data_IF_147319044480
#
_entry.id   IF_147319044480
#
_cell.length_a   1.000
_cell.length_b   1.000
_cell.length_c   1.000
_cell.angle_alpha   90.00
_cell.angle_beta   90.00
_cell.angle_gamma   90.00
#
_symmetry.space_group_name_H-M   'P 1'
#
loop_
_entity.id
_entity.type
_entity.pdbx_description
1 polymer ?
#
# COMPACT_ATOMS: atom_id res chain seq x y z
N UNK A 1 -14.26 -2.03 -13.92
CA UNK A 1 -14.66 -1.26 -12.26
C UNK A 1 -14.44 -0.23 -12.92
N UNK A 2 -13.01 0.97 -12.08
CA UNK A 2 -13.35 2.61 -12.16
C UNK A 2 -13.58 3.20 -13.31
N UNK A 3 -12.90 2.71 -14.71
CA UNK A 3 -13.72 3.24 -16.15
C UNK A 3 -15.16 3.33 -16.14
N UNK A 4 -15.67 1.53 -15.94
CA UNK A 4 -16.88 1.58 -15.98
C UNK A 4 -17.77 2.23 -15.41
N UNK A 5 -17.52 2.30 -13.78
CA UNK A 5 -18.31 2.97 -13.23
C UNK A 5 -18.30 4.58 -12.98
N UNK A 6 -17.11 5.45 -13.43
CA UNK A 6 -17.11 6.43 -13.81
C UNK A 6 -17.63 6.69 -14.84
N UNK A 7 -17.86 6.22 -16.35
CA UNK A 7 -18.58 6.32 -17.27
C UNK A 7 -19.85 6.25 -16.99
N UNK A 8 -20.57 5.57 -16.31
CA UNK A 8 -22.30 5.07 -16.17
C UNK A 8 -22.47 6.59 -15.17
N UNK A 9 -21.72 6.69 -14.09
CA UNK A 9 -21.74 8.27 -13.60
C UNK A 9 -21.80 9.55 -14.09
N UNK A 10 -20.79 9.31 -15.52
CA UNK A 10 -20.72 10.89 -15.74
C UNK A 10 -21.60 11.02 -17.17
N UNK A 11 -21.72 9.77 -17.92
CA UNK A 11 -22.61 9.70 -19.34
C UNK A 11 -23.72 9.50 -19.48
N UNK A 12 -24.39 8.48 -18.03
CA UNK A 12 -25.65 7.80 -17.70
C UNK A 12 -26.44 7.83 -17.25
N UNK A 13 -26.10 9.53 -15.75
CA UNK A 13 -26.45 10.05 -14.62
C UNK A 13 -26.44 8.89 -14.06
N UNK A 14 -26.25 7.37 -13.55
CA UNK A 14 -26.16 6.43 -12.81
C UNK A 14 -25.57 6.02 -11.86
N UNK A 15 -25.78 5.20 -11.06
CA UNK A 15 -24.85 5.48 -9.63
C UNK A 15 -24.09 4.10 -10.08
N UNK A 16 -23.03 4.77 -9.46
CA UNK A 16 -21.23 3.71 -9.68
C UNK A 16 -21.79 2.46 -8.83
N UNK A 17 -22.56 2.57 -7.65
CA UNK A 17 -22.34 1.62 -6.89
C UNK A 17 -23.33 0.54 -7.19
N UNK A 18 -24.77 0.58 -8.33
CA UNK A 18 -25.76 -0.28 -8.82
C UNK A 18 -24.98 -1.72 -9.30
N UNK A 19 -26.19 -2.19 -8.98
CA UNK A 19 -25.80 -3.87 -9.66
C UNK A 19 -25.77 -4.02 -11.01
N UNK A 20 -26.25 -2.71 -12.24
CA UNK A 20 -25.82 -2.63 -13.35
C UNK A 20 -24.61 -2.47 -13.41
N UNK A 21 -24.31 -1.64 -13.38
CA UNK A 21 -22.77 -1.28 -13.53
C UNK A 21 -21.93 -2.30 -13.07
N UNK A 22 -22.08 -3.39 -11.94
CA UNK A 22 -21.20 -4.38 -11.67
C UNK A 22 -21.04 -5.85 -12.75
N UNK A 23 -22.75 -6.19 -12.67
CA UNK A 23 -23.04 -6.91 -14.17
C UNK A 23 -22.33 -6.62 -15.32
N UNK A 24 -22.55 -5.56 -15.58
CA UNK A 24 -21.30 -4.55 -16.81
C UNK A 24 -20.25 -4.99 -17.00
N UNK A 25 -19.48 -4.58 -15.55
CA UNK A 25 -17.67 -5.23 -15.18
C UNK A 25 -18.14 -6.90 -15.44
N UNK A 26 -18.40 -7.84 -14.87
CA UNK A 26 -18.52 -8.94 -14.65
C UNK A 26 -18.63 -9.38 -16.21
N UNK A 27 -19.63 -9.14 -17.22
CA UNK A 27 -19.52 -9.65 -18.43
C UNK A 27 -18.26 -9.10 -19.67
N UNK A 28 -17.88 -8.13 -18.53
CA UNK A 28 -16.45 -7.39 -19.59
C UNK A 28 -15.57 -8.09 -19.43
N UNK A 29 -15.64 -8.80 -18.26
CA UNK A 29 -14.25 -9.47 -17.44
C UNK A 29 -14.40 -10.83 -17.27
N UNK A 30 -14.91 -11.41 -17.03
CA UNK A 30 -15.41 -12.73 -16.88
C UNK A 30 -15.98 -13.40 -17.91
N UNK A 31 -16.61 -12.63 -18.83
CA UNK A 31 -17.55 -12.65 -20.01
C UNK A 31 -18.92 -13.65 -19.25
N UNK A 32 -18.80 -13.43 -18.39
CA UNK A 32 -20.43 -14.05 -18.21
C UNK A 32 -20.96 -13.90 -16.51
N UNK A 33 -21.91 -13.76 -15.92
CA UNK A 33 -22.32 -13.24 -14.52
C UNK A 33 -21.29 -14.21 -13.83
N UNK A 34 -21.38 -13.30 -12.62
CA UNK A 34 -20.07 -14.08 -11.49
C UNK A 34 -21.41 -14.61 -10.57
N UNK A 35 -20.68 -16.14 -9.97
CA UNK A 35 -21.65 -17.26 -9.76
C UNK A 35 -21.44 -16.82 -7.96
N UNK A 36 -22.75 -17.50 -6.89
CA UNK A 36 -22.56 -17.27 -5.93
C UNK A 36 -21.07 -17.37 -5.15
N UNK A 37 -20.83 -16.44 -4.29
CA UNK A 37 -19.16 -16.79 -3.87
C UNK A 37 -18.04 -16.64 -4.57
N UNK A 38 -18.32 -15.67 -5.63
CA UNK A 38 -17.30 -15.48 -6.79
C UNK A 38 -17.30 -13.90 -6.31
N UNK A 39 -16.22 -13.21 -7.12
CA UNK A 39 -15.93 -11.90 -7.18
C UNK A 39 -17.08 -10.84 -7.94
N UNK A 40 -17.81 -9.81 -7.24
CA UNK A 40 -18.92 -9.58 -8.30
C UNK A 40 -18.37 -8.12 -9.38
N UNK A 41 -16.78 -8.22 -8.87
CA UNK A 41 -16.66 -6.83 -9.55
C UNK A 41 -17.19 -5.80 -9.79
N UNK A 42 -17.06 -5.36 -8.63
CA UNK A 42 -18.43 -4.46 -8.41
C UNK A 42 -17.38 -3.51 -7.78
N UNK A 43 -18.10 -1.91 -7.83
CA UNK A 43 -17.23 -0.89 -7.57
C UNK A 43 -17.35 -0.28 -6.24
N UNK A 44 -16.89 -0.35 -5.13
CA UNK A 44 -16.45 -0.63 -3.76
C UNK A 44 -16.28 0.00 -3.28
N UNK A 45 -15.51 1.42 -3.75
CA UNK A 45 -14.38 2.22 -3.57
C UNK A 45 -15.25 3.58 -3.03
N UNK A 46 -14.82 4.74 -2.39
CA UNK A 46 -15.17 6.14 -2.02
C UNK A 46 -15.28 6.47 -3.53
N UNK A 47 -16.62 7.29 -3.77
CA UNK A 47 -16.45 8.08 -4.96
C UNK A 47 -15.30 9.26 -5.53
N UNK A 48 -14.31 9.65 -4.79
CA UNK A 48 -13.34 10.04 -4.94
C UNK A 48 -12.02 9.28 -5.21
N UNK A 49 -12.17 8.27 -4.94
CA UNK A 49 -11.47 7.02 -5.59
C UNK A 49 -11.44 6.93 -7.18
N UNK A 50 -11.71 7.83 -7.95
CA UNK A 50 -12.29 7.84 -9.04
C UNK A 50 -11.77 9.39 -10.21
N UNK A 51 -11.23 9.71 -9.18
CA UNK A 51 -10.75 11.43 -9.60
C UNK A 51 -9.42 11.39 -10.77
N UNK A 52 -8.56 10.39 -10.23
CA UNK A 52 -7.49 10.14 -11.22
C UNK A 52 -7.82 9.47 -12.99
N UNK A 53 -8.67 9.16 -12.99
CA UNK A 53 -10.13 8.45 -13.84
C UNK A 53 -10.91 8.93 -14.30
N UNK A 54 -10.65 9.98 -14.22
CA UNK A 54 -11.76 11.09 -14.83
C UNK A 54 -10.79 11.53 -16.44
N UNK A 55 -10.01 11.92 -16.41
CA UNK A 55 -9.42 12.24 -18.36
C UNK A 55 -9.71 11.12 -18.78
N UNK A 56 -9.58 9.94 -18.66
CA UNK A 56 -9.54 8.58 -19.50
C UNK A 56 -11.35 8.37 -19.78
N UNK A 57 -12.15 9.00 -18.91
CA UNK A 57 -13.80 8.40 -19.28
C UNK A 57 -14.24 9.23 -20.41
N UNK A 58 -13.63 9.50 -21.36
CA UNK A 58 -14.39 10.73 -22.92
C UNK A 58 -13.11 8.73 -23.82
N UNK A 59 -12.58 9.00 -23.69
CA UNK A 59 -12.12 7.82 -24.34
C UNK A 59 -12.30 6.61 -24.53
N UNK A 60 -12.04 5.89 -25.69
CA UNK A 60 -12.11 4.33 -25.57
C UNK A 60 -11.71 3.36 -24.24
N UNK A 61 -11.83 2.43 -24.38
CA UNK A 61 -10.90 1.50 -22.94
C UNK A 61 -9.96 1.42 -23.78
N UNK A 62 -9.88 1.05 -24.98
CA UNK A 62 -7.92 0.48 -25.74
C UNK A 62 -7.92 1.78 -25.72
N UNK A 63 -7.54 3.00 -25.55
CA UNK A 63 -7.26 4.11 -25.08
C UNK A 63 -6.77 4.56 -23.67
N UNK A 64 -7.84 4.01 -22.81
CA UNK A 64 -8.03 4.46 -21.47
C UNK A 64 -7.06 3.63 -20.80
N UNK A 65 -6.90 2.55 -21.15
CA UNK A 65 -6.08 1.42 -20.57
C UNK A 65 -4.60 1.57 -20.69
N UNK A 66 -4.11 1.72 -21.65
CA UNK A 66 -2.47 2.29 -22.01
C UNK A 66 -2.36 3.49 -21.54
N UNK A 67 -3.26 4.37 -21.65
CA UNK A 67 -2.61 5.85 -21.51
C UNK A 67 -2.83 5.51 -19.73
N UNK A 68 -3.70 5.11 -18.90
CA UNK A 68 -3.23 4.65 -17.55
C UNK A 68 -2.21 4.30 -16.96
N UNK A 69 -1.92 3.23 -18.03
CA UNK A 69 -0.63 2.32 -17.85
C UNK A 69 0.44 3.36 -17.71
N UNK A 70 0.58 3.97 -18.86
CA UNK A 70 1.66 4.78 -19.17
C UNK A 70 1.60 5.77 -18.01
N UNK A 71 0.69 6.87 -17.41
CA UNK A 71 0.59 7.78 -16.35
C UNK A 71 1.00 6.86 -15.05
N UNK A 72 0.63 5.76 -14.90
CA UNK A 72 1.50 5.09 -13.79
C UNK A 72 2.88 4.72 -13.69
N UNK A 73 3.15 4.17 -14.80
CA UNK A 73 4.94 3.99 -14.62
C UNK A 73 5.22 5.34 -14.94
N UNK A 74 4.96 6.52 -15.07
CA UNK A 74 5.38 7.86 -15.44
C UNK A 74 5.37 8.28 -13.88
N UNK A 75 4.08 8.42 -13.32
CA UNK A 75 4.26 8.46 -11.55
C UNK A 75 5.07 7.51 -10.86
N UNK A 76 4.94 6.16 -11.26
CA UNK A 76 6.50 5.06 -9.90
C UNK A 76 7.61 6.23 -10.34
N UNK A 77 8.00 6.51 -11.75
CA UNK A 77 9.65 6.80 -12.37
C UNK A 77 9.60 7.71 -11.27
N UNK A 78 8.74 8.78 -11.58
CA UNK A 78 8.96 9.90 -10.55
C UNK A 78 9.12 9.72 -9.32
N UNK A 79 8.13 9.03 -9.06
CA UNK A 79 8.25 9.06 -7.49
C UNK A 79 9.78 8.31 -7.03
N UNK A 80 10.23 7.57 -7.62
CA UNK A 80 11.77 7.04 -7.32
C UNK A 80 12.87 7.94 -7.34
N UNK A 81 12.36 9.33 -8.82
CA UNK A 81 13.61 9.78 -8.85
C UNK A 81 13.71 11.34 -7.92
N UNK A 82 12.07 11.24 -7.69
CA UNK A 82 12.09 12.53 -6.50
C UNK A 82 12.47 11.58 -4.82
N UNK A 83 12.14 10.83 -4.57
CA UNK A 83 12.68 9.77 -3.46
C UNK A 83 13.66 9.04 -3.17
N UNK A 84 14.90 8.75 -3.98
CA UNK A 84 16.06 8.35 -4.03
C UNK A 84 16.84 9.06 -5.40
N UNK A 85 16.89 10.83 -5.45
CA UNK A 85 17.51 11.56 -6.18
C UNK A 85 19.18 10.66 -6.24
N UNK A 86 20.04 10.24 -5.71
CA UNK A 86 21.09 9.97 -5.80
C UNK A 86 21.58 8.65 -6.65
N UNK A 87 19.90 8.02 -6.69
CA UNK A 87 20.50 6.56 -6.57
C UNK A 87 18.74 5.83 -7.90
N UNK A 88 18.06 6.38 -8.49
CA UNK A 88 16.67 5.98 -8.59
C UNK A 88 16.72 4.85 -9.74
N UNK A 89 17.51 4.70 -10.78
CA UNK A 89 17.85 3.81 -11.59
C UNK A 89 18.36 2.38 -10.22
N UNK A 90 18.34 2.08 -8.73
CA UNK A 90 18.24 1.20 -8.51
C UNK A 90 17.02 0.68 -7.86
N UNK A 91 16.45 1.73 -7.61
CA UNK A 91 14.87 1.52 -7.46
C UNK A 91 13.60 1.08 -8.75
N UNK A 92 13.86 1.45 -9.56
CA UNK A 92 14.01 0.92 -10.97
C UNK A 92 14.10 -0.49 -11.46
N UNK A 93 15.49 -0.64 -11.02
CA UNK A 93 16.13 -2.32 -11.09
C UNK A 93 15.25 -3.11 -10.69
N UNK A 94 14.77 -2.97 -9.31
CA UNK A 94 13.75 -3.81 -8.42
C UNK A 94 12.39 -3.99 -8.43
N UNK A 95 11.78 -2.36 -8.75
CA UNK A 95 10.36 -2.05 -9.27
C UNK A 95 9.98 -2.68 -10.35
N UNK A 96 10.50 -2.47 -11.36
CA UNK A 96 10.03 -2.68 -12.79
C UNK A 96 9.74 -4.42 -12.98
N UNK A 97 10.90 -5.16 -12.33
CA UNK A 97 10.71 -6.73 -12.65
C UNK A 97 9.73 -7.25 -11.16
N UNK A 98 9.51 -6.58 -10.51
CA UNK A 98 8.84 -6.72 -9.49
C UNK A 98 7.43 -7.56 -9.83
N UNK A 99 6.58 -8.96 -9.42
CA UNK A 99 5.94 -9.30 -10.27
C UNK A 99 4.19 -8.83 -9.44
N UNK A 100 4.12 -8.82 -8.69
CA UNK A 100 2.71 -8.03 -8.02
C UNK A 100 2.94 -6.17 -8.16
N UNK A 101 4.10 -5.61 -8.77
CA UNK A 101 3.68 -4.42 -9.32
C UNK A 101 3.61 -4.43 -10.62
N UNK A 102 3.94 -5.38 -11.25
CA UNK A 102 3.85 -5.79 -13.20
C UNK A 102 2.56 -6.11 -13.28
N UNK A 103 1.69 -6.81 -12.02
CA UNK A 103 0.16 -7.78 -12.45
C UNK A 103 -0.65 -5.93 -12.04
N UNK A 104 -0.23 -5.62 -10.94
CA UNK A 104 -1.00 -4.02 -10.43
C UNK A 104 -1.02 -2.73 -11.56
N UNK A 105 0.25 -2.98 -12.67
CA UNK A 105 0.50 -2.17 -13.33
C UNK A 105 -0.34 -2.33 -14.81
N UNK A 106 -0.20 -3.78 -15.07
CA UNK A 106 -1.31 -4.21 -16.37
C UNK A 106 -2.50 -4.37 -15.94
N UNK A 107 -3.07 -4.87 -14.98
CA UNK A 107 -4.88 -4.71 -14.36
C UNK A 107 -4.81 -3.13 -13.93
N UNK A 108 -4.36 -2.13 -14.33
CA UNK A 108 -4.59 -0.77 -13.87
C UNK A 108 -5.00 -0.57 -12.82
N UNK A 109 -4.66 -0.89 -11.28
CA UNK A 109 -4.70 -1.03 -10.48
C UNK A 109 -4.62 0.70 -9.26
N UNK A 110 -5.46 0.78 -8.76
CA UNK A 110 -4.78 2.09 -7.94
C UNK A 110 -3.84 2.12 -6.71
N UNK A 111 -3.52 0.90 -6.56
CA UNK A 111 -2.80 0.43 -5.55
C UNK A 111 -1.41 0.40 -5.76
N UNK A 112 -1.08 0.63 -7.24
CA UNK A 112 0.11 1.66 -7.75
C UNK A 112 0.52 2.82 -7.40
N UNK A 113 -0.35 3.44 -7.87
CA UNK A 113 -0.86 5.28 -7.45
C UNK A 113 -0.85 5.32 -5.73
N UNK A 114 -0.95 4.64 -4.97
CA UNK A 114 -1.25 4.53 -3.58
C UNK A 114 0.39 4.10 -3.13
N UNK A 115 0.82 2.79 -3.91
CA UNK A 115 2.61 2.55 -3.43
C UNK A 115 3.37 4.50 -4.19
N UNK A 116 3.26 4.56 -4.98
CA UNK A 116 3.71 5.47 -5.74
C UNK A 116 3.88 7.06 -4.77
N UNK A 117 2.78 7.23 -4.34
CA UNK A 117 2.61 8.29 -3.53
C UNK A 117 3.09 7.83 -2.04
N UNK A 118 3.16 6.90 -1.39
CA UNK A 118 4.00 6.30 -0.10
C UNK A 118 5.27 6.61 -0.09
N UNK A 119 6.04 6.07 -1.77
CA UNK A 119 7.10 5.93 -1.77
C UNK A 119 7.91 7.53 -1.63
N UNK A 120 6.98 8.10 -3.00
CA UNK A 120 7.31 9.83 -2.53
C UNK A 120 7.37 10.93 -1.17
N UNK A 121 6.21 10.61 -0.58
CA UNK A 121 6.05 10.93 0.76
C UNK A 121 7.35 10.61 1.86
N UNK A 122 7.61 9.21 1.76
CA UNK A 122 8.77 8.79 2.49
C UNK A 122 10.04 9.48 1.83
N UNK A 123 10.37 9.41 0.38
CA UNK A 123 11.46 10.43 0.35
C UNK A 123 11.97 11.59 0.43
N UNK A 124 10.62 12.53 0.48
CA UNK A 124 10.95 13.81 0.64
C UNK A 124 10.65 14.41 2.76
N UNK A 125 9.53 13.59 3.03
CA UNK A 125 9.56 13.81 4.17
C UNK A 125 10.82 13.15 5.19
N UNK A 126 10.64 12.14 5.09
CA UNK A 126 11.31 10.93 5.83
C UNK A 126 12.82 10.79 6.12
N UNK A 127 13.28 10.44 4.39
CA UNK A 127 14.79 10.25 3.76
C UNK A 127 15.56 11.28 3.75
N UNK A 128 14.97 12.73 2.86
CA UNK A 128 15.48 14.06 2.46
C UNK A 128 15.29 14.98 3.45
N UNK A 129 13.77 14.54 4.10
CA UNK A 129 13.72 15.86 5.27
C UNK A 129 13.48 17.34 4.68
N UNK A 130 12.83 17.39 3.31
CA UNK A 130 12.50 18.16 2.67
C UNK A 130 10.77 18.67 3.63
N UNK A 131 10.89 19.74 4.08
CA UNK A 131 10.05 20.22 4.97
C UNK A 131 9.73 21.62 4.37
N UNK A 132 9.58 22.09 2.99
CA UNK A 132 8.45 23.39 2.45
C UNK A 132 7.24 22.70 2.76
N UNK A 133 6.52 24.27 3.10
CA UNK A 133 5.29 24.40 3.21
C UNK A 133 4.43 23.77 2.14
N UNK A 134 5.09 24.47 0.59
CA UNK A 134 4.12 23.78 -0.54
C UNK A 134 4.50 22.08 -1.17
N UNK A 135 5.62 21.53 -0.69
CA UNK A 135 5.39 20.07 -0.25
C UNK A 135 4.77 19.32 0.43
N UNK A 136 4.88 19.95 1.67
CA UNK A 136 3.56 19.54 2.89
C UNK A 136 2.22 19.95 2.62
N UNK A 137 1.67 20.73 1.79
CA UNK A 137 0.51 20.62 1.24
C UNK A 137 -0.01 19.81 0.19
N UNK A 138 1.12 19.71 -1.09
CA UNK A 138 0.44 18.82 -2.06
C UNK A 138 0.54 17.24 -1.45
N UNK A 139 1.44 16.80 -0.62
CA UNK A 139 1.76 15.20 0.43
C UNK A 139 0.30 15.35 0.94
N UNK A 140 0.02 16.24 1.91
CA UNK A 140 -1.13 16.17 2.72
C UNK A 140 -2.10 15.93 1.74
N UNK A 141 -2.52 16.21 0.71
CA UNK A 141 -3.17 16.46 -0.45
C UNK A 141 -3.57 14.42 -0.92
N UNK A 142 -2.50 14.43 -0.99
CA UNK A 142 -2.01 13.03 -1.69
C UNK A 142 -2.18 11.94 -0.45
N UNK A 143 -1.56 11.75 0.44
CA UNK A 143 -1.98 11.35 1.56
C UNK A 143 -3.46 10.86 1.99
N UNK A 144 -4.27 12.42 2.32
CA UNK A 144 -5.50 11.91 2.22
C UNK A 144 -6.33 11.41 1.09
N UNK A 145 -6.05 11.38 0.10
CA UNK A 145 -6.32 10.33 -1.34
C UNK A 145 -6.45 8.86 -1.25
N UNK A 146 -4.89 8.53 0.14
CA UNK A 146 -4.81 7.38 -0.02
C UNK A 146 -6.30 6.10 1.02
N UNK A 147 -7.12 7.05 1.88
CA UNK A 147 -7.94 7.00 2.20
C UNK A 147 -8.82 5.83 1.54
N UNK A 148 -8.96 6.14 0.10
CA UNK A 148 -9.66 5.08 -0.82
C UNK A 148 -9.41 3.48 -0.87
N UNK A 149 -8.21 3.36 0.28
CA UNK A 149 -7.70 1.83 0.14
C UNK A 149 -7.43 1.74 1.30
N UNK A 150 -8.01 1.42 2.83
CA UNK A 150 -7.36 1.56 3.91
C UNK A 150 -6.50 0.52 4.39
N UNK A 151 -6.92 -0.57 3.78
CA UNK A 151 -6.09 -2.01 4.02
C UNK A 151 -4.48 -2.31 4.10
N UNK A 152 -4.30 -1.29 2.63
CA UNK A 152 -2.51 -0.95 2.26
C UNK A 152 -2.37 0.23 2.80
N UNK A 153 -2.97 1.24 2.79
CA UNK A 153 -2.53 2.45 4.09
C UNK A 153 -2.46 3.00 5.11
N UNK A 154 -3.41 2.53 5.82
CA UNK A 154 -3.83 2.44 7.09
C UNK A 154 -2.43 3.36 8.19
N UNK A 155 -1.55 1.86 8.39
CA UNK A 155 -0.43 1.86 8.84
C UNK A 155 0.70 3.46 9.00
N UNK A 156 0.72 3.12 7.19
CA UNK A 156 1.56 4.44 7.02
C UNK A 156 1.02 5.63 7.16
N UNK A 157 -0.29 5.62 7.33
CA UNK A 157 -1.25 7.18 6.99
C UNK A 157 -1.41 7.11 8.74
N UNK A 158 -0.86 6.23 9.36
CA UNK A 158 -1.08 6.82 11.04
C UNK A 158 0.69 6.95 11.26
N UNK A 159 1.75 6.37 10.99
CA UNK A 159 3.14 6.56 10.64
C UNK A 159 3.40 8.20 10.05
N UNK A 160 2.71 8.50 9.12
CA UNK A 160 2.94 9.99 8.83
C UNK A 160 2.04 10.79 9.50
N UNK A 161 0.92 10.54 10.12
CA UNK A 161 0.71 11.02 11.20
C UNK A 161 1.24 11.95 12.49
N UNK A 162 1.84 10.49 12.90
CA UNK A 162 2.47 10.57 13.93
C UNK A 162 4.05 11.02 13.49
N UNK A 163 4.34 10.97 12.43
CA UNK A 163 6.10 11.68 11.91
C UNK A 163 5.44 13.44 12.06
N UNK A 164 4.51 13.50 11.15
CA UNK A 164 3.97 14.92 11.17
C UNK A 164 3.66 15.62 12.57
N UNK A 165 3.20 15.15 13.47
CA UNK A 165 3.39 15.14 14.87
C UNK A 165 4.48 15.52 15.62
N UNK A 166 5.40 15.09 15.37
CA UNK A 166 6.60 14.46 15.85
C UNK A 166 7.73 15.69 15.38
N UNK A 167 7.63 15.66 13.98
CA UNK A 167 8.29 17.18 13.27
C UNK A 167 7.58 18.00 13.46
N UNK A 168 6.53 18.14 13.97
CA UNK A 168 5.66 19.21 13.70
C UNK A 168 5.18 20.55 12.22
N UNK A 169 4.58 19.18 11.56
CA UNK A 169 4.62 19.76 9.79
C UNK A 169 2.96 19.53 9.99
N UNK A 170 2.63 20.94 10.72
CA UNK A 170 1.31 21.36 10.90
C UNK A 170 0.82 21.77 9.57
N UNK A 171 1.42 22.05 8.13
CA UNK A 171 0.95 22.11 6.86
C UNK A 171 0.32 20.87 6.01
N UNK A 172 1.14 19.92 6.48
CA UNK A 172 0.73 18.57 6.18
C UNK A 172 -0.65 18.11 7.09
N UNK A 173 -0.17 18.06 8.34
CA UNK A 173 -1.75 17.43 8.63
C UNK A 173 -2.88 18.72 7.95
N UNK A 174 -3.18 20.07 8.06
CA UNK A 174 -4.01 20.99 8.04
C UNK A 174 -4.25 20.42 6.90
N UNK A 175 -3.22 20.34 5.60
CA UNK A 175 -3.75 19.98 4.14
C UNK A 175 -4.00 18.26 3.97
N UNK A 176 -3.49 17.31 4.78
CA UNK A 176 -4.68 16.38 4.90
C UNK A 176 -5.82 16.31 5.11
N UNK A 177 -6.13 16.89 6.18
CA UNK A 177 -7.94 17.28 6.56
C UNK A 177 -8.63 18.05 5.53
N UNK A 178 -7.90 19.54 5.44
CA UNK A 178 -8.49 19.76 3.89
C UNK A 178 -8.78 18.98 2.95
N UNK A 179 -7.96 18.49 2.54
CA UNK A 179 -7.68 17.33 1.35
C UNK A 179 -9.33 16.20 1.74
N UNK A 180 -9.26 15.98 2.50
CA UNK A 180 -10.13 15.01 3.36
C UNK A 180 -11.86 15.59 2.97
N UNK A 181 -11.67 16.46 3.32
CA UNK A 181 -13.01 17.27 3.23
C UNK A 181 -13.39 17.64 1.60
N UNK A 182 -12.16 18.09 1.00
CA UNK A 182 -12.04 18.64 -0.14
C UNK A 182 -12.69 17.14 -1.07
N UNK A 183 -11.73 16.17 -1.22
CA UNK A 183 -12.43 14.68 -1.79
C UNK A 183 -14.09 14.29 -1.25
N UNK A 184 -14.74 14.73 0.17
CA UNK A 184 -15.91 14.38 0.44
C UNK A 184 -16.61 15.50 -0.92
N UNK A 185 -16.50 16.45 -0.72
CA UNK A 185 -17.19 17.59 -0.78
C UNK A 185 -17.60 17.28 -2.59
N UNK A 186 -16.45 17.30 -3.31
CA UNK A 186 -16.50 16.62 -4.78
C UNK A 186 -17.02 15.85 -5.02
N UNK A 187 -17.20 14.31 -3.84
CA UNK A 187 -18.17 13.44 -4.54
C UNK A 187 -19.35 13.74 -3.86
N UNK A 188 -19.73 14.41 -3.00
CA UNK A 188 -21.26 14.86 -2.34
C UNK A 188 -21.69 15.76 -3.81
N UNK A 189 -21.00 16.41 -4.57
CA UNK A 189 -21.34 17.36 -5.49
C UNK A 189 -21.50 16.88 -6.69
N UNK A 190 -20.43 15.47 -7.11
CA UNK A 190 -20.69 14.76 -8.32
C UNK A 190 -21.81 13.62 -8.10
N UNK A 191 -22.39 13.29 -6.94
CA UNK A 191 -23.24 12.53 -6.75
C UNK A 191 -23.55 12.51 -5.20
N UNK A 192 -24.41 13.22 -4.96
CA UNK A 192 -25.16 13.60 -3.42
C UNK A 192 -25.10 11.91 -2.73
N UNK A 193 -25.59 11.13 -3.01
CA UNK A 193 -26.27 9.62 -2.20
C UNK A 193 -25.03 8.60 -2.30
N UNK A 194 -23.26 9.45 -2.70
CA UNK A 194 -22.37 8.44 -2.78
C UNK A 194 -22.24 7.69 -1.36
N UNK A 195 -22.40 8.46 -0.02
CA UNK A 195 -21.64 7.42 0.76
C UNK A 195 -22.73 6.81 1.52
N UNK A 196 -24.11 6.83 1.41
CA UNK A 196 -24.75 6.01 2.14
C UNK A 196 -25.01 4.69 1.20
N UNK A 197 -24.74 5.07 -0.05
CA UNK A 197 -24.42 3.88 -1.41
C UNK A 197 -23.38 2.74 -1.26
N UNK A 198 -22.21 3.79 -0.83
CA UNK A 198 -21.19 3.06 -0.91
C UNK A 198 -21.02 2.12 0.51
N UNK A 199 -21.60 2.71 1.43
CA UNK A 199 -21.60 1.84 2.96
C UNK A 199 -22.40 0.60 2.81
N UNK A 200 -23.33 0.92 1.79
CA UNK A 200 -24.56 -0.51 1.42
C UNK A 200 -23.24 -1.50 0.62
N UNK A 201 -22.58 -1.08 -0.54
CA UNK A 201 -21.62 -1.90 -1.07
C UNK A 201 -20.54 -2.27 -0.33
N UNK A 202 -20.35 -1.36 0.85
CA UNK A 202 -19.20 -2.52 1.86
C UNK A 202 -19.54 -3.48 2.45
N UNK A 203 -20.99 -3.50 2.92
CA UNK A 203 -21.50 -4.02 3.61
C UNK A 203 -21.50 -5.57 2.92
N UNK A 204 -22.06 -5.53 1.23
CA UNK A 204 -22.54 -6.49 0.35
C UNK A 204 -21.29 -6.80 -0.08
N UNK A 205 -19.52 -6.37 -0.27
CA UNK A 205 -19.08 -6.80 -0.37
C UNK A 205 -18.09 -7.43 0.31
N UNK A 206 -18.44 -7.45 1.49
CA UNK A 206 -18.01 -8.50 2.83
C UNK A 206 -18.80 -9.73 2.83
N UNK A 207 -20.07 -10.34 1.83
CA UNK A 207 -20.59 -11.34 1.65
C UNK A 207 -19.82 -12.12 0.84
N UNK A 208 -19.23 -11.69 -0.22
CA UNK A 208 -18.18 -12.41 -1.48
C UNK A 208 -17.05 -12.46 -1.64
N UNK A 209 -16.60 -11.68 -1.18
CA UNK A 209 -14.85 -11.78 -1.11
C UNK A 209 -14.86 -12.47 0.44
N UNK A 210 -13.54 -12.47 0.77
CA UNK A 210 -13.31 -13.40 1.83
C UNK A 210 -12.52 -12.15 2.74
N UNK A 211 -13.11 -12.29 3.99
CA UNK A 211 -12.62 -10.96 4.60
C UNK A 211 -12.01 -11.17 6.16
N UNK A 212 -11.54 -12.46 5.59
CA UNK A 212 -10.67 -13.28 6.62
C UNK A 212 -9.68 -12.69 6.65
N UNK A 213 -8.53 -12.04 8.01
CA UNK A 213 -7.20 -11.70 8.01
C UNK A 213 -6.19 -12.53 7.11
N UNK A 214 -5.14 -12.66 6.49
CA UNK A 214 -3.91 -13.55 6.16
C UNK A 214 -3.81 -14.34 7.53
N UNK A 215 -3.23 -13.54 8.81
CA UNK A 215 -2.93 -14.10 9.85
C UNK A 215 -3.77 -15.45 10.42
N UNK A 216 -5.29 -15.09 10.60
CA UNK A 216 -6.49 -16.20 10.73
C UNK A 216 -6.06 -17.22 9.73
N UNK A 217 -6.26 -16.93 8.51
CA UNK A 217 -6.28 -17.99 7.52
C UNK A 217 -4.99 -18.63 7.70
N UNK A 218 -3.43 -18.25 7.83
CA UNK A 218 -1.80 -18.91 8.53
C UNK A 218 -2.38 -19.74 9.41
N UNK A 219 -3.02 -19.68 10.58
CA UNK A 219 -3.64 -19.96 11.94
C UNK A 219 -4.38 -21.49 11.94
N UNK A 220 -5.34 -21.26 10.81
CA UNK A 220 -6.32 -22.23 10.49
C UNK A 220 -5.85 -23.48 10.11
N UNK A 221 -4.45 -23.42 9.42
CA UNK A 221 -3.42 -24.68 9.03
C UNK A 221 -2.67 -24.88 9.79
N UNK A 222 -2.47 -24.68 10.83
CA UNK A 222 -2.16 -25.34 12.25
C UNK A 222 -3.21 -25.57 13.78
N UNK A 223 -3.97 -24.70 13.84
CA UNK A 223 -4.91 -24.82 14.99
C UNK A 223 -6.24 -25.62 14.11
N UNK A 224 -6.68 -26.34 15.28
CA UNK A 224 -7.91 -26.38 14.89
C UNK A 224 -8.91 -25.07 15.20
N UNK A 225 -10.09 -25.60 14.37
CA UNK A 225 -11.23 -24.33 14.24
C UNK A 225 -11.41 -23.46 15.78
N UNK A 226 -11.50 -24.61 16.53
CA UNK A 226 -12.32 -23.78 18.22
C UNK A 226 -11.06 -23.13 18.59
N UNK A 227 -10.19 -23.39 18.32
CA UNK A 227 -8.73 -22.38 19.01
C UNK A 227 -8.37 -21.63 18.29
N UNK A 228 -8.08 -21.81 16.94
CA UNK A 228 -7.36 -20.81 16.01
C UNK A 228 -7.90 -19.05 16.21
N UNK A 229 -9.27 -18.72 16.63
CA UNK A 229 -9.66 -17.46 17.01
C UNK A 229 -8.68 -17.07 18.10
N UNK A 230 -8.95 -17.95 19.09
CA UNK A 230 -7.92 -17.15 20.64
C UNK A 230 -6.75 -16.69 20.01
N UNK A 231 -6.01 -17.96 19.34
CA UNK A 231 -4.53 -17.34 18.75
C UNK A 231 -4.41 -16.44 18.49
N UNK A 232 -5.05 -16.39 16.99
CA UNK A 232 -5.31 -15.02 16.22
C UNK A 232 -5.82 -13.67 17.19
N UNK A 233 -6.55 -14.00 18.17
CA UNK A 233 -6.59 -12.73 18.93
C UNK A 233 -5.36 -12.41 19.39
N UNK A 234 -4.78 -13.33 20.29
CA UNK A 234 -3.47 -13.51 21.37
C UNK A 234 -2.12 -12.79 20.64
N UNK A 235 -1.91 -13.70 19.47
CA UNK A 235 -0.65 -12.74 18.32
C UNK A 235 -1.32 -11.43 18.15
N UNK A 236 -2.73 -11.18 17.75
CA UNK A 236 -2.95 -9.71 17.12
C UNK A 236 -2.69 -8.58 18.16
N UNK A 237 -2.84 -9.23 19.75
CA UNK A 237 -2.81 -8.43 21.00
C UNK A 237 -1.15 -8.55 21.19
N UNK A 238 -0.32 -9.20 21.22
CA UNK A 238 0.86 -9.69 21.32
C UNK A 238 1.81 -8.24 20.13
N UNK A 239 1.71 -8.43 19.05
CA UNK A 239 1.80 -7.82 17.73
C UNK A 239 1.24 -6.38 17.99
N UNK A 240 -0.01 -6.00 18.71
CA UNK A 240 -0.21 -4.50 19.20
C UNK A 240 0.67 -3.98 19.97
N UNK A 241 0.80 -4.89 21.06
CA UNK A 241 1.83 -4.44 22.55
C UNK A 241 3.46 -3.79 21.71
N UNK A 242 3.86 -4.93 20.92
CA UNK A 242 5.03 -4.76 20.45
C UNK A 242 5.21 -3.49 18.88
N UNK A 243 4.37 -3.26 18.55
CA UNK A 243 3.79 -2.02 17.63
C UNK A 243 3.91 -0.98 18.73
N UNK A 244 2.78 -0.56 19.81
CA UNK A 244 3.23 0.21 20.69
C UNK A 244 4.35 0.42 21.24
N UNK A 245 5.59 -0.29 21.61
CA UNK A 245 6.68 -0.69 22.31
C UNK A 245 7.54 0.48 21.10
N UNK A 246 7.87 -0.21 19.76
CA UNK A 246 8.67 0.14 18.54
C UNK A 246 8.16 2.07 18.71
N UNK A 247 7.27 2.07 18.24
CA UNK A 247 6.54 3.22 18.16
C UNK A 247 6.60 4.50 19.30
N UNK A 248 6.90 4.11 20.27
CA UNK A 248 7.50 4.60 21.41
C UNK A 248 8.69 4.98 21.89
N UNK A 249 9.70 3.79 21.36
CA UNK A 249 11.09 3.94 21.09
C UNK A 249 11.72 4.70 20.07
N UNK A 250 11.14 4.66 18.86
CA UNK A 250 11.14 5.67 18.05
C UNK A 250 10.81 6.75 18.42
N UNK A 251 9.90 7.22 18.51
CA UNK A 251 8.95 8.85 19.26
C UNK A 251 10.50 9.02 20.33
N UNK A 252 10.86 8.74 21.16
CA UNK A 252 12.06 9.26 21.94
C UNK A 252 13.45 8.96 21.10
N UNK A 253 13.18 8.65 19.91
CA UNK A 253 14.92 8.72 19.04
C UNK A 253 15.74 8.09 19.13
N UNK A 254 14.90 6.48 19.91
CA UNK A 254 15.96 5.48 20.54
C UNK A 254 15.91 4.04 19.27
N UNK A 255 15.03 4.36 17.81
CA UNK A 255 14.70 3.37 17.28
C UNK A 255 14.86 3.58 15.76
N UNK A 256 15.68 3.07 15.15
CA UNK A 256 15.27 3.62 13.25
C UNK A 256 14.24 3.49 12.71
N UNK A 257 14.25 4.14 11.40
CA UNK A 257 12.82 4.53 10.49
C UNK A 257 12.59 2.81 9.88
N UNK A 258 13.99 2.24 9.11
CA UNK A 258 13.88 1.15 8.15
C UNK A 258 13.13 0.28 8.87
N UNK A 259 13.46 -0.54 10.24
CA UNK A 259 12.65 -1.50 10.69
C UNK A 259 11.00 -0.83 11.24
N UNK A 260 10.97 0.36 11.46
CA UNK A 260 9.53 0.52 11.78
C UNK A 260 8.84 0.25 10.51
N UNK A 261 9.22 0.76 9.40
CA UNK A 261 8.66 0.38 8.35
C UNK A 261 8.46 -1.16 7.42
N UNK A 262 9.27 -1.56 7.75
CA UNK A 262 9.54 -2.66 7.86
C UNK A 262 8.09 -3.60 8.52
N UNK A 263 7.99 -3.59 10.08
CA UNK A 263 7.36 -4.31 10.55
C UNK A 263 5.82 -3.33 10.52
N UNK A 264 5.59 -2.23 9.95
CA UNK A 264 4.08 -1.66 9.26
C UNK A 264 3.77 -2.53 7.91
N UNK A 265 4.89 -2.76 6.78
CA UNK A 265 4.49 -3.96 6.39
C UNK A 265 4.07 -4.93 6.45
N UNK A 266 4.76 -5.79 7.15
CA UNK A 266 3.96 -6.88 7.91
C UNK A 266 2.57 -6.93 8.40
N UNK A 267 3.11 -6.06 9.67
CA UNK A 267 1.35 -6.00 10.59
C UNK A 267 0.33 -5.54 9.43
N UNK A 268 0.46 -5.15 8.64
CA UNK A 268 -0.68 -4.39 7.73
C UNK A 268 -0.82 -5.38 6.70
N UNK A 269 0.12 -6.30 6.12
CA UNK A 269 -0.56 -7.33 5.72
C UNK A 269 -1.18 -8.56 6.27
N UNK A 270 -0.51 -9.18 7.43
CA UNK A 270 -1.26 -9.60 8.64
C UNK A 270 -2.58 -9.09 9.02
N UNK A 271 -2.73 -8.55 8.78
CA UNK A 271 -4.21 -8.02 9.26
C UNK A 271 -4.90 -7.65 8.77
N UNK A 272 -4.97 -7.47 7.05
CA UNK A 272 -5.81 -6.74 6.03
C UNK A 272 -6.34 -8.36 5.64
N UNK A 273 -7.58 -8.66 5.08
CA UNK A 273 -8.55 -9.50 4.56
C UNK A 273 -7.43 -9.95 3.26
N UNK A 274 -7.09 -11.67 2.84
CA UNK A 274 -6.15 -11.94 1.67
C UNK A 274 -7.24 -11.57 0.62
N UNK A 275 -6.26 -10.90 -0.12
CA UNK A 275 -6.36 -10.62 -1.83
C UNK A 275 -5.38 -10.84 -2.57
N UNK A 276 -5.18 -10.19 -3.32
CA UNK A 276 -4.49 -10.31 -4.80
C UNK A 276 -3.34 -9.96 -4.34
N UNK A 277 -2.18 -10.35 -5.14
CA UNK A 277 -0.67 -10.57 -5.07
C UNK A 277 0.03 -8.80 -4.58
N UNK A 278 -0.51 -8.26 -5.91
CA UNK A 278 -0.23 -6.56 -5.43
C UNK A 278 -0.70 -6.37 -4.23
N UNK A 279 -0.99 -6.19 -3.21
CA UNK A 279 -0.91 -6.14 -1.95
C UNK A 279 0.70 -6.40 -0.74
N UNK A 280 1.09 -7.15 -1.66
CA UNK A 280 2.52 -7.46 -1.33
C UNK A 280 3.36 -6.46 -1.32
N UNK A 281 2.80 -5.43 -2.68
CA UNK A 281 3.99 -4.00 -2.10
C UNK A 281 3.76 -3.30 -1.09
N UNK A 282 3.33 -3.44 -0.09
CA UNK A 282 3.76 -2.87 1.54
C UNK A 282 4.65 -3.32 1.92
N UNK A 283 5.72 -4.86 1.85
CA UNK A 283 6.81 -5.25 1.88
C UNK A 283 7.74 -4.98 1.79
N UNK A 284 7.09 -4.30 -0.19
CA UNK A 284 8.51 -3.66 -0.81
C UNK A 284 8.87 -2.46 -0.79
N UNK A 285 7.52 -2.02 -0.32
CA UNK A 285 8.11 -0.59 0.44
C UNK A 285 9.32 -0.28 0.99
N UNK A 286 9.92 -0.75 2.59
CA UNK A 286 10.69 -1.02 3.93
C UNK A 286 11.76 -1.56 2.64
N UNK A 287 11.45 -2.96 2.18
CA UNK A 287 12.27 -3.48 1.71
C UNK A 287 13.44 -2.57 0.16
N UNK A 288 12.46 -1.94 -0.42
CA UNK A 288 13.15 -1.20 -1.49
C UNK A 288 13.73 -0.11 -1.11
N UNK A 289 13.42 0.62 -0.48
CA UNK A 289 14.26 2.03 0.24
C UNK A 289 15.06 1.19 0.79
N UNK A 290 15.65 0.11 1.60
CA UNK A 290 17.01 -0.43 1.67
C UNK A 290 17.72 -0.91 0.62
N UNK A 291 16.91 -1.76 -0.29
CA UNK A 291 17.87 -1.85 -1.42
C UNK A 291 18.44 -0.65 -2.20
N UNK A 292 17.63 0.73 -2.25
CA UNK A 292 18.24 1.86 -2.98
C UNK A 292 19.43 2.61 -2.01
N UNK A 293 18.76 2.84 -0.85
CA UNK A 293 19.70 3.31 0.14
C UNK A 293 21.50 2.92 0.77
N UNK A 294 21.11 1.54 0.93
CA UNK A 294 22.36 0.98 1.28
C UNK A 294 23.74 1.31 0.55
N UNK A 295 24.88 1.75 0.91
CA UNK A 295 25.62 1.96 0.76
C UNK A 295 26.38 1.18 0.01
N UNK A 296 26.38 -0.79 0.40
CA UNK A 296 27.01 -1.55 -0.36
C UNK A 296 26.35 -2.57 -0.67
N UNK A 297 26.90 -3.05 -2.09
CA UNK A 297 26.33 -4.09 -2.66
C UNK A 297 27.12 -5.51 -2.13
N UNK A 298 26.73 -5.83 -0.95
CA UNK A 298 27.24 -7.50 -0.36
C UNK A 298 26.53 -8.36 -1.06
N UNK A 299 26.35 -9.29 -0.57
CA UNK A 299 25.57 -10.94 -0.46
C UNK A 299 24.52 -10.40 -0.08
N UNK A 300 24.08 -10.30 0.79
CA UNK A 300 22.90 -9.95 1.28
C UNK A 300 22.07 -9.23 0.28
N UNK A 301 22.71 -8.26 0.06
CA UNK A 301 22.11 -6.84 -1.00
C UNK A 301 21.79 -7.92 -2.39
N UNK A 302 22.27 -8.93 -2.82
CA UNK A 302 21.98 -9.23 -3.92
C UNK A 302 20.89 -10.56 -3.96
N UNK A 303 21.18 -11.39 -2.99
CA UNK A 303 20.40 -12.21 -2.18
C UNK A 303 19.01 -11.97 -2.03
N UNK A 304 18.39 -10.53 -1.08
CA UNK A 304 17.62 -10.45 -1.00
C UNK A 304 16.54 -9.58 -2.02
N UNK A 305 17.97 -8.64 -2.81
CA UNK A 305 17.26 -7.94 -4.10
C UNK A 305 16.68 -8.55 -5.09
N UNK A 306 17.60 -9.60 -6.29
CA UNK A 306 17.15 -10.61 -6.96
C UNK A 306 16.33 -11.25 -6.38
N UNK A 307 16.51 -12.27 -5.64
CA UNK A 307 15.67 -12.67 -4.26
C UNK A 307 14.34 -12.33 -4.78
N UNK A 308 13.73 -11.02 -4.57
CA UNK A 308 12.95 -10.54 -4.42
C UNK A 308 11.88 -10.92 -5.60
N UNK A 309 12.54 -10.58 -6.80
CA UNK A 309 12.40 -10.29 -8.07
C UNK A 309 12.06 -12.08 -8.40
N UNK A 310 13.03 -12.71 -7.80
CA UNK A 310 12.68 -13.91 -8.56
C UNK A 310 11.82 -15.21 -7.57
N UNK A 311 11.55 -14.65 -6.61
CA UNK A 311 10.81 -15.47 -5.36
C UNK A 311 9.46 -14.63 -5.95
N UNK A 312 8.94 -13.16 -6.23
CA UNK A 312 7.76 -12.88 -6.61
C UNK A 312 7.40 -14.07 -8.20
N UNK A 313 8.10 -14.04 -8.61
CA UNK A 313 7.72 -14.80 -10.11
C UNK A 313 7.66 -16.21 -9.79
N UNK A 314 8.34 -16.92 -8.84
CA UNK A 314 8.44 -17.99 -8.63
C UNK A 314 6.82 -18.52 -7.90
N UNK A 315 6.85 -17.25 -6.90
CA UNK A 315 5.43 -17.66 -6.40
C UNK A 315 3.96 -17.75 -7.51
N UNK A 316 4.10 -16.67 -8.40
CA UNK A 316 2.95 -16.98 -9.05
C UNK A 316 3.07 -18.19 -10.58
N UNK A 317 4.12 -18.71 -10.69
CA UNK A 317 4.36 -19.66 -11.82
C UNK A 317 4.01 -20.99 -10.74
N UNK A 318 4.39 -21.13 -9.43
CA UNK A 318 3.78 -22.23 -8.53
C UNK A 318 2.41 -22.03 -8.82
N UNK A 319 1.67 -21.19 -8.19
CA UNK A 319 0.39 -20.94 -8.08
C UNK A 319 -0.50 -21.42 -9.38
N UNK A 320 0.22 -21.06 -10.53
CA UNK A 320 -0.47 -21.53 -11.47
C UNK A 320 -0.33 -22.79 -11.89
N UNK A 321 0.74 -23.79 -11.61
CA UNK A 321 1.56 -25.16 -11.94
C UNK A 321 0.86 -25.87 -10.98
N UNK A 322 0.43 -25.75 -9.38
CA UNK A 322 0.11 -26.40 -8.55
C UNK A 322 -0.90 -25.55 -7.99
N UNK A 323 -1.92 -25.46 -8.59
CA UNK A 323 -3.35 -24.81 -7.95
C UNK A 323 -3.65 -24.64 -6.57
N UNK A 324 -3.83 -26.30 -5.94
CA UNK A 324 -4.27 -27.00 -5.25
C UNK A 324 -3.64 -26.88 -3.77
N UNK A 325 -2.39 -26.36 -4.38
CA UNK A 325 -1.21 -25.86 -2.96
C UNK A 325 -1.35 -25.30 -2.10
N UNK A 326 -1.72 -25.02 -1.06
CA UNK A 326 -2.50 -23.44 -0.21
C UNK A 326 -1.07 -22.90 0.29
N UNK A 327 -1.38 -21.39 0.15
CA UNK A 327 -0.46 -20.73 0.70
C UNK A 327 0.83 -20.56 -0.12
N UNK A 328 1.13 -21.11 -1.84
CA UNK A 328 1.87 -21.04 -2.50
C UNK A 328 2.40 -19.27 -2.52
N UNK A 329 1.49 -18.29 -2.55
CA UNK A 329 1.62 -16.97 -2.18
C UNK A 329 2.15 -16.20 -1.12
N UNK A 330 1.92 -17.47 -0.17
CA UNK A 330 2.93 -16.68 1.11
C UNK A 330 4.48 -16.85 1.17
N UNK A 331 4.88 -17.51 0.59
CA UNK A 331 6.26 -17.48 0.28
C UNK A 331 6.95 -16.28 -0.12
N UNK A 332 6.24 -15.95 -0.43
CA UNK A 332 6.96 -14.26 -0.04
C UNK A 332 6.77 -13.46 1.20
N UNK A 333 6.39 -13.96 1.60
CA UNK A 333 5.73 -13.43 2.66
C UNK A 333 6.46 -13.69 4.07
N UNK A 334 7.08 -15.51 3.55
CA UNK A 334 8.14 -16.20 4.48
C UNK A 334 9.79 -15.21 4.39
N UNK A 335 9.74 -15.21 2.83
CA UNK A 335 10.79 -14.30 1.99
C UNK A 335 11.20 -13.02 3.02
N UNK A 336 10.19 -12.20 3.01
CA UNK A 336 10.26 -11.10 3.45
C UNK A 336 10.37 -10.74 4.78
N UNK A 337 9.53 -12.08 5.75
CA UNK A 337 10.07 -12.72 7.05
C UNK A 337 11.25 -12.47 7.00
N UNK A 338 12.12 -13.72 6.47
CA UNK A 338 13.35 -13.61 6.33
C UNK A 338 14.39 -12.48 6.62
N UNK A 339 14.18 -11.77 5.39
CA UNK A 339 14.81 -10.12 5.32
C UNK A 339 14.65 -9.12 6.56
N UNK A 340 13.65 -9.37 7.12
CA UNK A 340 13.07 -8.77 8.53
C UNK A 340 13.98 -9.65 9.86
N UNK A 341 13.83 -10.57 9.87
CA UNK A 341 14.88 -11.08 10.94
C UNK A 341 16.07 -10.64 10.47
N UNK A 342 16.73 -10.88 9.80
CA UNK A 342 18.27 -10.18 9.28
C UNK A 342 18.34 -8.79 9.31
N UNK A 343 17.32 -8.42 9.02
CA UNK A 343 17.35 -6.54 9.65
C UNK A 343 17.55 -6.41 11.21
N UNK A 344 16.81 -6.85 11.95
CA UNK A 344 16.99 -6.74 13.07
C UNK A 344 17.73 -7.53 14.13
N UNK A 345 18.11 -8.52 13.68
CA UNK A 345 19.65 -9.11 14.51
C UNK A 345 20.70 -9.06 13.96
N UNK A 346 20.84 -8.56 12.58
CA UNK A 346 22.44 -8.18 11.89
C UNK A 346 22.54 -7.07 11.28
N UNK A 347 22.18 -6.45 12.22
CA UNK A 347 22.00 -4.61 12.34
C UNK A 347 23.51 -4.07 11.23
N UNK A 348 24.56 -4.83 11.69
CA UNK A 348 25.99 -3.88 10.67
C UNK A 348 25.75 -4.17 9.30
N UNK A 349 25.13 -4.64 9.01
CA UNK A 349 25.04 -5.43 7.39
C UNK A 349 23.85 -4.34 6.92
N UNK A 350 22.50 -4.17 7.73
CA UNK A 350 21.50 -3.44 7.28
C UNK A 350 20.97 -2.25 7.71
N UNK A 351 22.26 -1.99 8.78
CA UNK A 351 21.95 -0.21 8.84
C UNK A 351 22.22 0.45 7.70
N UNK A 352 21.18 1.53 7.74
CA UNK A 352 21.60 3.02 7.01
C UNK A 352 22.20 3.95 7.64
N UNK A 353 23.30 4.28 7.75
CA UNK A 353 24.09 5.74 8.13
C UNK A 353 23.12 6.48 8.08
N UNK A 354 22.89 6.79 6.76
CA UNK A 354 22.55 8.64 6.38
C UNK A 354 20.46 8.68 6.78
N UNK A 355 20.23 7.95 7.12
CA UNK A 355 19.06 7.73 8.30
C UNK A 355 18.82 7.01 9.41
N UNK A 356 19.76 6.32 10.04
CA UNK A 356 20.04 6.06 11.43
C UNK A 356 20.66 7.25 12.02
N UNK A 357 20.51 8.54 11.70
CA UNK A 357 20.88 9.05 12.73
C UNK A 357 19.42 8.83 13.57
N UNK A 358 19.95 8.72 14.87
CA UNK A 358 19.29 8.92 16.12
C UNK A 358 20.38 10.22 16.29
N UNK A 359 18.92 10.98 16.92
CA UNK A 359 19.69 12.30 16.99
C UNK A 359 20.84 12.66 17.84
N UNK A 360 21.61 13.32 17.60
CA UNK A 360 22.94 13.60 18.90
C UNK A 360 22.34 13.48 19.79
N UNK A 361 22.35 13.63 20.73
CA UNK A 361 22.11 13.59 22.45
C UNK A 361 21.98 15.20 22.54
N UNK A 362 20.78 15.37 22.61
CA UNK A 362 20.04 17.20 23.17
C UNK A 362 21.45 16.97 24.38
N UNK A 363 22.79 17.61 23.88
CA UNK A 363 23.66 17.72 25.06
C UNK A 363 24.21 18.69 24.88
N UNK A 364 24.79 19.73 23.58
CA UNK A 364 25.13 20.97 23.41
C UNK A 364 24.23 21.75 22.93
N UNK A 365 23.37 22.37 23.56
CA UNK A 365 23.58 23.80 24.34
C UNK A 365 23.29 23.67 25.64
N UNK A 366 24.99 23.96 25.92
CA UNK A 366 25.80 24.42 26.47
C UNK A 366 25.72 25.94 26.52
N UNK A 367 24.95 26.78 27.76
CA UNK A 367 25.14 28.03 27.96
C UNK A 367 26.42 28.43 28.05
N UNK A 368 26.33 29.76 27.02
CA UNK A 368 27.23 30.84 26.99
C UNK A 368 26.39 31.89 26.66
#
# INVERSE_FOLDING_TARGET
>A
MYYTAGRELIFNDSSPYSDAVAQQNQLAILKRLAKPGEDQMAFSYPLYAMLPVFPTLRMPFDWAQPFWLSFNLIALSSALFIAFPKRPLRGLLFALPFYPLVFGLVLGNLNILVFTIIIAALGLLVFQKQRGTSIQIILGFLLAWLTIKPQFSWFYLIFFALYALREKLKALMGSFFAGLLIYAAISTMIWPTWFPEWLVRLKAYTTYIPSEPVLLLILKRFFPEQTVAFFTILIALIFLGISMYIFIQWWRGKYAILPILAWIGLWSYLISPQSVSYEQLRFFIPLMAWLVLSPRKDTYWWIFGLGTVLVSWGAFILTKVFPFVPMIDEIRLLYYGLWLVCLLFIPNIFRIPEIDTTFPPNSQYGTN
#
